data_IF_240276432882
#
_entry.id   IF_240276432882
#
_cell.length_a   1.000
_cell.length_b   1.000
_cell.length_c   1.000
_cell.angle_alpha   90.00
_cell.angle_beta   90.00
_cell.angle_gamma   90.00
#
_symmetry.space_group_name_H-M   'P 1'
#
loop_
_entity.id
_entity.type
_entity.pdbx_description
1 polymer ?
#
# COMPACT_ATOMS: atom_id res chain seq x y z
N UNK A 1 -15.19 9.03 10.99
CA UNK A 1 -14.58 9.80 10.66
C UNK A 1 -13.16 8.93 10.19
N UNK A 2 -12.60 9.68 9.60
CA UNK A 2 -11.46 8.96 9.13
C UNK A 2 -10.05 9.93 9.23
N UNK A 3 -8.93 9.60 9.48
CA UNK A 3 -8.32 10.43 9.48
C UNK A 3 -7.15 9.59 8.06
N UNK A 4 -7.24 10.33 7.06
CA UNK A 4 -6.48 10.14 5.80
C UNK A 4 -5.20 10.90 5.87
N UNK A 5 -3.90 9.98 5.16
CA UNK A 5 -2.45 10.62 5.79
C UNK A 5 -1.97 10.36 4.43
N UNK A 6 -1.42 11.42 3.88
CA UNK A 6 -0.14 10.73 3.04
C UNK A 6 1.31 10.44 3.27
N UNK A 7 1.58 9.30 2.95
CA UNK A 7 3.15 8.87 3.37
C UNK A 7 3.80 8.33 1.67
N UNK A 8 5.43 8.57 2.22
CA UNK A 8 6.28 8.06 1.23
C UNK A 8 7.25 7.27 1.86
N UNK A 9 7.63 6.09 0.92
CA UNK A 9 9.03 5.38 1.44
C UNK A 9 9.93 5.00 0.74
N UNK A 10 11.36 4.45 0.84
CA UNK A 10 11.91 4.17 -0.32
C UNK A 10 11.44 2.76 -0.69
N UNK A 11 11.34 2.68 -2.62
CA UNK A 11 11.34 1.53 -2.99
C UNK A 11 12.34 0.68 -2.80
N UNK A 12 12.08 -0.80 -2.53
CA UNK A 12 13.41 -1.82 -2.95
C UNK A 12 14.40 -1.99 -4.04
N UNK A 13 14.20 -0.75 -4.64
CA UNK A 13 14.97 -0.42 -6.41
C UNK A 13 15.82 0.26 -5.31
N UNK A 14 15.67 0.91 -4.23
CA UNK A 14 16.97 2.17 -3.93
C UNK A 14 17.05 3.38 -4.13
N UNK A 15 15.90 3.57 -5.21
CA UNK A 15 15.76 5.34 -5.68
C UNK A 15 14.81 5.93 -5.84
N UNK A 16 13.73 5.03 -6.10
CA UNK A 16 11.80 5.64 -6.13
C UNK A 16 11.44 5.82 -4.98
N UNK A 17 11.23 7.15 -4.80
CA UNK A 17 9.87 7.02 -3.85
C UNK A 17 8.58 6.80 -3.92
N UNK A 18 8.05 5.54 -3.31
CA UNK A 18 6.79 5.49 -3.11
C UNK A 18 6.06 5.95 -2.54
N UNK A 19 4.59 6.65 -2.94
CA UNK A 19 3.69 7.08 -2.20
C UNK A 19 2.69 5.96 -1.30
N UNK A 20 2.07 6.31 -0.43
CA UNK A 20 1.43 5.56 0.71
C UNK A 20 0.29 6.51 0.98
N UNK A 21 -0.69 5.71 1.29
CA UNK A 21 -1.77 6.76 2.00
C UNK A 21 -1.92 5.44 2.91
N UNK A 22 -2.43 6.21 4.55
CA UNK A 22 -2.91 5.32 5.74
C UNK A 22 -4.01 5.82 6.34
N UNK A 23 -5.18 5.20 6.43
CA UNK A 23 -6.70 5.51 7.02
C UNK A 23 -6.46 5.05 7.74
N UNK A 24 -6.90 5.74 9.27
CA UNK A 24 -6.69 5.25 10.40
C UNK A 24 -7.98 5.94 11.07
N UNK A 25 -9.10 5.40 11.69
CA UNK A 25 -10.38 5.77 12.56
C UNK A 25 -10.00 6.61 13.35
N UNK A 26 -10.62 7.52 13.36
CA UNK A 26 -11.07 8.42 14.79
C UNK A 26 -12.00 7.92 15.91
N UNK A 27 -12.92 7.78 15.57
CA UNK A 27 -14.26 7.64 16.45
C UNK A 27 -14.49 5.91 16.93
N UNK A 28 -13.23 5.18 16.41
CA UNK A 28 -13.77 3.78 16.99
C UNK A 28 -11.66 3.42 17.30
N UNK A 29 -12.36 2.67 18.15
CA UNK A 29 -10.78 2.13 18.50
C UNK A 29 -10.12 0.90 17.49
N UNK A 30 -9.26 1.23 17.37
CA UNK A 30 -8.51 0.20 16.22
C UNK A 30 -8.63 -1.14 16.73
N UNK A 31 -8.58 -1.67 15.99
CA UNK A 31 -8.94 -3.61 16.16
C UNK A 31 -7.69 -4.36 15.55
N UNK A 32 -7.66 -3.92 13.87
CA UNK A 32 -6.92 -4.68 12.63
C UNK A 32 -6.36 -3.66 12.10
N UNK A 33 -4.88 -4.38 11.34
CA UNK A 33 -4.44 -3.45 10.12
C UNK A 33 -4.74 -4.18 9.01
N UNK A 34 -5.18 -3.81 8.06
CA UNK A 34 -5.24 -4.02 6.73
C UNK A 34 -4.47 -3.00 5.88
N UNK A 35 -3.15 -4.36 5.20
CA UNK A 35 -2.43 -3.65 4.11
C UNK A 35 -3.18 -4.07 2.40
N UNK A 36 -3.83 -3.00 1.91
CA UNK A 36 -3.94 -3.50 0.67
C UNK A 36 -3.15 -3.23 -0.50
N UNK A 37 -3.05 -4.08 -1.44
CA UNK A 37 -2.33 -3.87 -2.29
C UNK A 37 -3.00 -4.36 -3.72
N UNK A 38 -2.97 -3.17 -4.43
CA UNK A 38 -3.49 -2.95 -5.93
C UNK A 38 -3.37 -3.22 -7.13
N UNK A 39 -4.25 -3.78 -7.75
CA UNK A 39 -3.97 -4.18 -9.35
C UNK A 39 -3.22 -3.51 -10.30
N UNK A 40 -3.25 -4.25 -11.51
CA UNK A 40 -2.74 -3.80 -12.66
C UNK A 40 -3.44 -1.86 -12.73
N UNK A 41 -2.39 -0.81 -13.33
CA UNK A 41 -3.31 0.57 -13.87
C UNK A 41 -4.51 0.96 -12.61
N UNK A 42 -3.89 0.69 -11.91
CA UNK A 42 -4.80 1.34 -10.43
C UNK A 42 -3.92 1.83 -9.98
N UNK A 43 -4.27 2.51 -8.48
CA UNK A 43 -3.78 3.49 -7.71
C UNK A 43 -4.33 3.52 -6.62
N UNK A 44 -3.56 3.57 -5.43
CA UNK A 44 -3.61 3.22 -4.15
C UNK A 44 -5.43 4.06 -3.07
N UNK A 45 -5.27 5.65 -4.09
CA UNK A 45 -6.59 6.11 -3.57
C UNK A 45 -7.85 5.98 -4.16
N UNK A 46 -7.60 4.75 -5.09
CA UNK A 46 -8.93 4.03 -5.84
C UNK A 46 -9.96 3.69 -4.77
N UNK A 47 -9.17 3.16 -3.36
CA UNK A 47 -9.87 2.56 -2.30
C UNK A 47 -10.45 2.89 -1.46
N UNK A 48 -10.26 4.60 -1.56
CA UNK A 48 -10.81 5.95 -0.18
C UNK A 48 -12.17 5.36 0.42
N UNK A 49 -12.98 4.86 -0.48
CA UNK A 49 -14.44 4.69 -0.10
C UNK A 49 -14.52 2.94 0.63
N UNK A 50 -13.48 2.72 0.67
CA UNK A 50 -13.75 1.01 0.71
C UNK A 50 -12.95 1.26 2.01
N UNK A 51 -11.67 2.09 2.05
CA UNK A 51 -11.15 2.23 3.47
C UNK A 51 -11.87 2.88 4.44
N UNK A 52 -12.57 3.64 4.14
CA UNK A 52 -13.69 4.67 4.83
C UNK A 52 -14.29 3.48 5.74
N UNK A 53 -15.14 2.76 4.97
CA UNK A 53 -16.28 1.39 5.48
C UNK A 53 -15.14 0.60 6.30
N UNK A 54 -14.00 0.69 5.80
CA UNK A 54 -13.59 -0.13 7.23
C UNK A 54 -12.86 0.38 8.04
N UNK A 55 -13.02 1.89 8.46
CA UNK A 55 -12.58 2.75 9.54
C UNK A 55 -13.68 2.31 10.75
N UNK A 56 -15.20 2.97 9.61
CA UNK A 56 -16.47 2.61 10.55
C UNK A 56 -16.35 1.15 11.52
N UNK A 57 -15.82 0.29 10.66
CA UNK A 57 -15.49 -0.90 12.03
C UNK A 57 -14.27 -1.02 12.80
N UNK A 58 -13.06 -0.57 12.81
CA UNK A 58 -12.04 -0.09 13.93
C UNK A 58 -10.91 -0.60 13.26
N UNK A 59 -10.79 -1.33 11.29
CA UNK A 59 -9.90 -1.64 10.64
C UNK A 59 -9.13 -0.37 10.38
N UNK A 60 -7.59 -0.22 10.62
CA UNK A 60 -7.17 0.57 10.27
C UNK A 60 -6.34 0.06 8.25
N UNK A 61 -6.64 1.01 7.46
CA UNK A 61 -6.14 0.57 6.36
C UNK A 61 -4.85 1.17 5.80
N UNK A 62 -3.63 0.66 5.15
CA UNK A 62 -3.12 0.95 5.07
C UNK A 62 -2.38 0.38 3.34
N UNK A 63 -1.94 1.01 2.47
CA UNK A 63 -1.75 0.74 1.27
C UNK A 63 -0.73 1.84 0.50
N UNK A 64 -0.01 1.44 -0.78
CA UNK A 64 1.05 2.17 -1.36
C UNK A 64 0.79 2.17 -3.19
N UNK A 65 1.30 2.93 -3.71
CA UNK A 65 0.94 3.16 -4.98
C UNK A 65 2.34 2.35 -5.77
N UNK A 66 2.39 1.49 -6.09
CA UNK A 66 3.18 -0.17 -6.75
C UNK A 66 3.94 1.01 -8.02
N UNK A 67 5.31 0.71 -7.63
CA UNK A 67 6.34 1.53 -9.21
C UNK A 67 5.60 1.94 -10.82
N UNK A 68 5.66 2.74 -10.93
CA UNK A 68 5.30 3.07 -12.35
C UNK A 68 3.62 3.47 -12.47
N UNK A 69 2.84 3.31 -10.66
CA UNK A 69 1.57 3.77 -10.82
C UNK A 69 1.46 4.92 -9.69
N UNK A 70 0.18 5.66 -10.11
CA UNK A 70 -0.34 6.48 -9.23
C UNK A 70 0.60 7.70 -8.92
N UNK A 71 1.03 8.16 -8.21
CA UNK A 71 1.62 9.05 -7.13
C UNK A 71 3.35 8.54 -7.29
N UNK A 72 3.22 7.62 -7.28
CA UNK A 72 4.74 6.55 -7.50
C UNK A 72 5.20 7.17 -8.69
N UNK A 73 4.83 7.29 -9.58
CA UNK A 73 5.17 7.85 -10.90
C UNK A 73 6.00 8.95 -10.98
N UNK A 74 7.43 8.55 -11.18
CA UNK A 74 8.11 10.01 -11.44
C UNK A 74 7.88 10.51 -12.50
N UNK A 75 8.14 11.76 -12.62
CA UNK A 75 7.85 12.98 -13.39
C UNK A 75 8.85 12.72 -14.88
N UNK A 76 7.61 12.51 -16.12
CA UNK A 76 8.37 11.90 -17.29
C UNK A 76 8.42 10.33 -17.02
N UNK A 77 8.25 9.52 -16.09
CA UNK A 77 8.67 8.07 -16.15
C UNK A 77 7.15 7.21 -17.12
N UNK A 78 7.38 6.31 -17.30
CA UNK A 78 6.10 5.51 -18.19
C UNK A 78 4.85 4.66 -17.35
N UNK A 79 4.10 5.09 -17.24
CA UNK A 79 3.00 4.34 -16.90
C UNK A 79 3.12 2.64 -16.76
N UNK A 80 3.10 2.50 -15.52
CA UNK A 80 3.04 1.02 -15.45
C UNK A 80 4.16 -0.18 -15.57
N UNK A 81 5.28 0.73 -16.10
CA UNK A 81 6.66 0.40 -16.21
C UNK A 81 7.56 0.36 -14.61
N UNK A 82 8.11 -1.10 -14.39
CA UNK A 82 8.38 -1.00 -12.96
C UNK A 82 9.73 -0.32 -12.88
N UNK A 83 10.45 0.04 -14.04
CA UNK A 83 11.84 0.42 -14.50
C UNK A 83 12.99 -0.50 -14.74
N UNK A 84 13.71 0.15 -15.24
CA UNK A 84 14.90 -0.75 -16.14
C UNK A 84 15.79 -1.66 -14.96
N UNK A 85 15.80 -2.89 -15.09
CA UNK A 85 16.34 -3.88 -14.37
C UNK A 85 15.55 -4.31 -13.50
N UNK A 86 14.62 -3.86 -13.05
CA UNK A 86 13.09 -3.99 -12.01
C UNK A 86 12.74 -5.43 -12.65
N UNK A 87 12.56 -6.60 -11.78
CA UNK A 87 11.60 -8.06 -12.00
C UNK A 87 10.52 -7.96 -11.29
N UNK A 88 9.74 -9.15 -11.51
CA UNK A 88 8.49 -9.20 -10.64
C UNK A 88 8.56 -9.09 -8.87
N UNK A 89 10.30 -10.21 -8.81
CA UNK A 89 10.49 -9.40 -7.50
C UNK A 89 10.25 -7.79 -6.87
N UNK A 90 10.62 -7.01 -7.29
CA UNK A 90 11.18 -5.56 -7.02
C UNK A 90 9.06 -5.03 -6.07
N UNK A 91 8.23 -5.19 -7.45
CA UNK A 91 7.16 -5.18 -6.35
C UNK A 91 6.53 -5.59 -5.44
N UNK A 92 7.18 -6.83 -5.25
CA UNK A 92 6.95 -7.98 -4.01
C UNK A 92 7.72 -7.63 -2.80
N UNK A 93 9.09 -7.22 -3.04
CA UNK A 93 9.56 -6.73 -1.68
C UNK A 93 9.19 -5.33 -1.64
N UNK A 94 8.58 -4.64 -2.27
CA UNK A 94 7.96 -3.29 -2.03
C UNK A 94 6.54 -3.41 -1.02
N UNK A 95 6.01 -4.91 -1.33
CA UNK A 95 4.83 -5.25 -0.57
C UNK A 95 5.65 -5.58 0.90
N UNK A 96 6.96 -6.30 1.18
CA UNK A 96 7.27 -6.62 2.32
C UNK A 96 7.81 -5.38 2.77
N UNK A 97 8.50 -4.46 2.44
CA UNK A 97 9.18 -3.52 3.12
C UNK A 97 7.99 -2.44 3.61
N UNK A 98 6.72 -2.24 3.33
CA UNK A 98 5.87 -1.73 3.77
C UNK A 98 5.02 -2.80 4.94
N UNK A 99 4.96 -4.35 4.51
CA UNK A 99 4.41 -4.56 5.54
C UNK A 99 5.50 -4.67 6.88
N UNK A 100 6.75 -5.18 7.05
CA UNK A 100 7.42 -4.89 8.03
C UNK A 100 7.48 -3.15 8.93
N UNK A 101 7.08 -2.33 7.96
CA UNK A 101 6.72 -0.80 8.88
C UNK A 101 5.84 -0.80 9.80
N UNK A 102 4.51 -1.32 9.17
CA UNK A 102 3.10 -2.00 9.71
C UNK A 102 3.31 -2.88 10.69
N UNK A 103 3.91 -3.71 10.84
CA UNK A 103 4.04 -4.95 12.11
C UNK A 103 5.16 -3.73 13.26
N UNK A 104 5.71 -2.96 12.72
CA UNK A 104 6.89 -1.67 14.04
C UNK A 104 5.71 -1.16 14.52
N UNK A 105 5.34 -0.46 13.48
CA UNK A 105 3.68 0.70 13.98
C UNK A 105 2.67 0.25 14.60
N UNK A 106 2.07 -1.00 14.49
CA UNK A 106 1.11 -1.38 14.90
C UNK A 106 1.74 -2.77 15.73
N UNK A 107 2.37 -3.37 16.94
CA UNK A 107 2.83 -4.54 16.75
C UNK A 107 1.84 -5.50 17.86
N UNK A 108 0.45 -4.40 18.34
CA UNK A 108 -0.33 -5.24 19.45
C UNK A 108 -1.66 -5.58 18.51
N UNK A 109 -1.53 -5.17 16.95
CA UNK A 109 -3.03 -5.46 15.96
C UNK A 109 -2.65 -6.18 15.21
N UNK A 110 -3.67 -7.47 14.85
CA UNK A 110 -3.51 -8.06 13.81
C UNK A 110 -2.87 -7.18 12.23
N UNK A 111 -2.15 -8.06 11.71
CA UNK A 111 -2.33 -7.47 10.32
C UNK A 111 -2.50 -8.31 9.22
N UNK A 112 -3.55 -8.05 8.88
CA UNK A 112 -4.28 -8.46 7.61
C UNK A 112 -3.31 -8.12 5.89
N UNK A 113 -3.79 -9.01 4.92
CA UNK A 113 -3.32 -8.59 3.46
C UNK A 113 -4.10 -9.23 2.19
N UNK A 114 -4.75 -7.90 1.93
CA UNK A 114 -5.47 -8.21 0.76
C UNK A 114 -5.37 -7.44 -0.40
N UNK A 115 -5.10 -8.45 -1.65
CA UNK A 115 -4.82 -8.40 -2.56
C UNK A 115 -6.05 -8.52 -3.72
N UNK A 116 -5.78 -7.02 -4.78
CA UNK A 116 -6.87 -7.59 -6.06
C UNK A 116 -6.15 -7.49 -7.00
N UNK A 117 -6.53 -8.45 -7.70
CA UNK A 117 -5.97 -8.41 -9.69
C UNK A 117 -4.39 -8.68 -9.33
N UNK A 118 -3.49 -8.35 -10.35
CA UNK A 118 -1.83 -7.75 -10.25
C UNK A 118 -1.39 -8.23 -8.29
N UNK A 119 -2.43 -7.22 -7.63
CA UNK A 119 -2.14 -7.41 -6.37
C UNK A 119 -2.28 -8.63 -5.54
N UNK A 120 -2.87 -9.22 -5.81
CA UNK A 120 -3.46 -10.61 -5.40
C UNK A 120 -2.30 -11.35 -5.40
N UNK A 121 -1.81 -11.82 -6.65
CA UNK A 121 -0.40 -12.52 -7.15
C UNK A 121 1.03 -11.87 -6.48
N UNK A 122 0.84 -10.65 -6.28
CA UNK A 122 2.03 -10.17 -5.80
C UNK A 122 1.81 -10.56 -3.92
N UNK A 123 0.70 -10.88 -3.38
CA UNK A 123 0.47 -10.94 -2.30
C UNK A 123 0.61 -12.53 -2.05
N UNK A 124 0.39 -13.13 -2.91
CA UNK A 124 0.37 -14.70 -2.64
C UNK A 124 2.08 -15.22 -3.01
N UNK A 125 3.00 -14.46 -3.56
CA UNK A 125 4.12 -14.57 -3.93
C UNK A 125 5.05 -13.94 -2.94
N UNK A 126 4.25 -12.90 -2.16
CA UNK A 126 5.02 -12.57 -0.75
C UNK A 126 4.75 -13.58 0.11
#
# INVERSE_FOLDING_TARGET
>A
MTNKTDFTFLSSDGKTRLHGISWVPEDVAPVAVLQLVHGVAEHIDRYDDFARFLNGHGVIVVGHDHLGHGKSLPEGGTPVYFGDGSTWNTPVDDVYVLHTRLKEQYPHLPLLLMGHSMGSFLSRTY
#
